data_IF_267328844860
#
_entry.id   IF_267328844860
#
_cell.length_a   1.000
_cell.length_b   1.000
_cell.length_c   1.000
_cell.angle_alpha   90.00
_cell.angle_beta   90.00
_cell.angle_gamma   90.00
#
_symmetry.space_group_name_H-M   'P 1'
#
loop_
_entity.id
_entity.type
_entity.pdbx_description
1 polymer ?
#
# COMPACT_ATOMS: atom_id res chain seq x y z
N UNK A 1 3.91 0.48 -5.78
CA UNK A 1 3.07 1.59 -5.85
C UNK A 1 3.46 1.86 -4.34
N UNK A 2 3.30 0.90 -3.34
CA UNK A 2 3.36 1.24 -1.72
C UNK A 2 5.16 1.23 -1.30
N UNK A 3 5.34 1.00 -1.93
CA UNK A 3 7.46 1.39 -1.28
C UNK A 3 7.37 2.93 -1.64
N UNK A 4 6.77 3.21 -2.98
CA UNK A 4 7.23 4.40 -3.08
C UNK A 4 6.43 5.62 -2.36
N UNK A 5 4.80 5.64 -2.00
CA UNK A 5 4.21 5.90 -1.12
C UNK A 5 4.72 6.19 0.36
N UNK A 6 4.97 5.15 0.82
CA UNK A 6 5.49 5.14 2.24
C UNK A 6 6.74 5.61 2.36
N UNK A 7 7.82 5.57 1.60
CA UNK A 7 9.13 5.79 1.50
C UNK A 7 8.96 7.82 1.33
N UNK A 8 7.86 8.40 0.70
CA UNK A 8 7.79 9.72 0.36
C UNK A 8 7.13 10.21 1.57
N UNK A 9 6.49 9.36 2.15
CA UNK A 9 5.76 9.98 3.26
C UNK A 9 6.71 9.76 4.67
N UNK A 10 7.59 8.99 4.75
CA UNK A 10 8.37 8.49 6.27
C UNK A 10 9.34 8.78 6.02
N UNK A 11 9.98 9.10 4.61
CA UNK A 11 11.64 9.05 4.10
C UNK A 11 12.43 7.90 3.63
N UNK A 12 13.22 7.92 2.92
CA UNK A 12 13.79 7.18 2.28
C UNK A 12 14.50 5.81 2.80
N UNK A 13 14.81 6.06 4.10
CA UNK A 13 15.38 4.65 5.12
C UNK A 13 14.19 4.21 5.57
N UNK A 14 12.88 4.80 5.26
CA UNK A 14 11.83 4.11 5.83
C UNK A 14 11.48 2.09 5.62
N UNK A 15 11.38 1.48 6.83
CA UNK A 15 11.11 -0.43 6.26
C UNK A 15 9.94 -0.04 7.11
N UNK A 16 8.86 -0.81 6.40
CA UNK A 16 7.77 -0.99 7.50
C UNK A 16 8.04 -2.19 8.55
N UNK A 17 7.21 -2.33 9.91
CA UNK A 17 6.68 -3.83 9.88
C UNK A 17 6.33 -4.66 9.58
N UNK A 18 7.01 -5.68 9.79
CA UNK A 18 6.73 -7.56 9.27
C UNK A 18 5.23 -7.49 9.26
N UNK A 19 5.13 -8.13 7.57
CA UNK A 19 3.52 -8.32 7.23
C UNK A 19 3.54 -9.31 8.46
N UNK A 20 1.53 -9.59 8.63
CA UNK A 20 1.21 -10.46 9.06
C UNK A 20 0.26 -11.45 8.35
N UNK A 21 0.34 -11.15 7.20
CA UNK A 21 -0.25 -11.83 6.37
C UNK A 21 -2.07 -12.50 5.88
N UNK A 22 -2.74 -10.92 7.09
CA UNK A 22 -4.09 -11.38 7.31
C UNK A 22 -4.78 -10.24 6.65
N UNK A 23 -4.16 -9.24 6.22
CA UNK A 23 -4.68 -8.26 5.90
C UNK A 23 -5.87 -8.21 4.45
N UNK A 24 -4.90 -8.72 3.25
CA UNK A 24 -5.24 -8.89 1.99
C UNK A 24 -5.04 -10.72 1.85
N UNK A 25 -5.90 -11.55 1.01
CA UNK A 25 -6.27 -12.45 0.63
C UNK A 25 -4.91 -13.29 -0.36
N UNK A 26 -5.05 -12.06 -1.23
CA UNK A 26 -4.47 -12.34 -1.97
C UNK A 26 -2.85 -11.98 -2.04
N UNK A 27 -2.22 -11.20 -1.18
CA UNK A 27 -0.82 -11.19 -0.36
C UNK A 27 -0.51 -12.04 0.84
N UNK A 28 0.54 -12.89 -0.25
CA UNK A 28 0.79 -14.33 0.47
C UNK A 28 2.42 -13.77 1.27
N UNK A 29 2.82 -13.99 2.52
CA UNK A 29 3.59 -13.78 3.56
C UNK A 29 5.32 -14.22 2.45
N UNK A 30 6.03 -13.39 2.90
CA UNK A 30 7.13 -13.45 2.12
C UNK A 30 7.10 -13.28 0.43
N UNK A 31 6.13 -12.16 0.09
CA UNK A 31 6.09 -11.67 -1.33
C UNK A 31 6.61 -9.70 -1.29
N UNK A 32 7.93 -9.45 -1.84
CA UNK A 32 8.81 -8.81 -1.73
C UNK A 32 8.03 -7.51 -1.25
N UNK A 33 6.65 -7.34 -0.92
CA UNK A 33 5.45 -6.03 -1.20
C UNK A 33 4.69 -6.18 -0.06
N UNK A 34 5.25 -7.53 0.77
CA UNK A 34 3.91 -7.94 1.61
C UNK A 34 3.68 -6.52 2.65
N UNK A 35 5.01 -6.51 3.53
CA UNK A 35 5.06 -5.22 4.93
C UNK A 35 4.50 -4.28 3.68
N UNK A 36 4.71 -3.44 2.79
CA UNK A 36 4.67 -2.12 2.43
C UNK A 36 3.00 -2.48 2.10
N UNK A 37 2.58 -3.48 1.57
CA UNK A 37 1.22 -3.40 1.10
C UNK A 37 0.22 -3.17 2.86
N UNK A 38 0.35 -4.00 3.47
CA UNK A 38 -0.29 -3.91 4.55
C UNK A 38 0.26 -2.75 5.79
N UNK A 39 1.51 -2.09 5.66
CA UNK A 39 1.20 -0.50 5.89
C UNK A 39 0.68 0.43 5.35
N UNK A 40 0.77 0.14 3.59
CA UNK A 40 -0.35 1.18 3.15
C UNK A 40 -2.00 0.94 3.61
N UNK A 41 -2.46 -0.03 3.94
CA UNK A 41 -3.87 -0.07 4.51
C UNK A 41 -4.11 0.06 5.85
N UNK A 42 -2.90 -0.72 6.90
CA UNK A 42 -3.15 0.22 7.96
C UNK A 42 -3.04 1.60 8.03
N UNK A 43 -2.35 2.37 7.43
CA UNK A 43 -2.34 3.74 7.39
C UNK A 43 -3.46 4.34 6.62
N UNK A 44 -4.59 4.00 6.46
CA UNK A 44 -5.63 3.96 5.43
C UNK A 44 -5.53 4.83 4.31
N UNK A 45 -4.46 4.64 3.21
CA UNK A 45 -3.89 5.06 1.97
C UNK A 45 -4.88 4.14 0.97
N UNK A 46 -5.38 2.94 1.49
CA UNK A 46 -5.59 1.53 0.54
C UNK A 46 -6.61 0.73 0.84
N UNK A 47 -7.91 0.56 0.37
CA UNK A 47 -8.30 -0.72 0.95
C UNK A 47 -8.48 -1.70 -0.18
N UNK A 48 -7.36 -1.68 -0.70
CA UNK A 48 -7.21 -3.09 -1.89
C UNK A 48 -8.48 -2.60 -3.05
N UNK A 49 -8.50 -3.64 -3.91
CA UNK A 49 -9.49 -3.56 -5.21
C UNK A 49 -11.08 -4.24 -4.69
N UNK A 50 -11.05 -4.17 -3.81
CA UNK A 50 -12.31 -5.05 -3.20
C UNK A 50 -12.50 -6.87 -2.40
N UNK A 51 -13.28 -7.27 -2.05
CA UNK A 51 -13.77 -8.56 -1.61
C UNK A 51 -12.43 -8.80 -0.71
N UNK A 52 -12.15 -8.05 -0.11
CA UNK A 52 -10.71 -8.81 1.10
C UNK A 52 -9.09 -8.90 0.02
N UNK A 53 -9.16 -8.46 -1.22
CA UNK A 53 -8.09 -7.97 -1.73
C UNK A 53 -7.18 -6.93 -2.15
N UNK A 54 -5.89 -6.67 -2.89
CA UNK A 54 -5.47 -5.83 -3.06
C UNK A 54 -5.19 -5.80 -4.28
N UNK A 55 -4.97 -7.15 -5.41
CA UNK A 55 -4.73 -6.55 -6.78
C UNK A 55 -3.12 -6.41 -7.13
N UNK A 56 -1.96 -6.86 -6.99
CA UNK A 56 -0.97 -6.51 -6.94
C UNK A 56 -0.56 -6.19 -8.45
N UNK A 57 -1.15 -6.87 -8.66
CA UNK A 57 -0.85 -7.30 -10.74
C UNK A 57 -1.92 -6.39 -11.37
N UNK A 58 -2.98 -5.95 -10.64
CA UNK A 58 -3.45 -4.39 -11.60
C UNK A 58 -3.25 -3.85 -11.69
N UNK A 59 -3.04 -3.07 -12.93
CA UNK A 59 -2.58 -1.41 -13.15
C UNK A 59 -3.02 -0.13 -12.64
N UNK A 60 -2.50 0.39 -11.66
CA UNK A 60 -3.22 1.76 -11.46
C UNK A 60 -3.29 2.55 -12.29
N UNK A 61 -4.15 3.20 -12.01
CA UNK A 61 -4.77 4.73 -13.06
C UNK A 61 -4.14 5.65 -12.49
N UNK A 62 -3.88 6.75 -13.27
CA UNK A 62 -3.46 8.07 -13.30
C UNK A 62 -4.26 8.58 -12.25
N UNK A 63 -5.72 8.42 -12.25
CA UNK A 63 -6.36 8.81 -11.04
C UNK A 63 -6.38 8.03 -9.75
N UNK A 64 -6.33 6.93 -9.63
CA UNK A 64 -6.28 6.49 -8.47
C UNK A 64 -5.06 6.71 -8.07
N UNK A 65 -3.68 6.96 -8.44
CA UNK A 65 -2.50 7.04 -7.96
C UNK A 65 -2.40 8.93 -7.16
N UNK A 66 -3.46 9.79 -7.56
CA UNK A 66 -3.89 11.16 -7.00
C UNK A 66 -4.12 10.71 -6.28
N UNK A 67 -5.61 9.63 -5.91
CA UNK A 67 -6.07 9.70 -4.95
C UNK A 67 -5.43 9.14 -3.59
N UNK A 68 -4.03 8.35 -3.94
CA UNK A 68 -3.36 7.70 -3.08
C UNK A 68 -2.06 8.86 -2.47
N UNK A 69 -1.59 9.87 -3.38
CA UNK A 69 -1.00 10.93 -3.02
C UNK A 69 -1.65 12.08 -2.09
N UNK A 70 -2.90 12.13 -2.75
CA UNK A 70 -3.85 12.84 -1.83
C UNK A 70 -3.61 12.36 -0.34
N UNK A 71 -4.14 11.46 -0.17
CA UNK A 71 -4.31 10.70 0.93
C UNK A 71 -3.32 10.27 1.80
N UNK A 72 -1.92 10.08 1.20
CA UNK A 72 -0.63 9.59 1.79
C UNK A 72 0.13 11.36 2.34
N UNK A 73 -0.12 12.09 1.74
CA UNK A 73 0.26 13.57 2.07
C UNK A 73 -0.88 14.78 2.69
N UNK A 74 -1.92 13.86 2.98
CA UNK A 74 -3.37 14.57 3.52
C UNK A 74 -3.23 16.11 3.08
N UNK A 75 -3.41 15.91 1.47
CA UNK A 75 -3.96 17.23 0.90
C UNK A 75 -5.19 17.79 0.68
N UNK A 76 -5.43 19.08 0.75
CA UNK A 76 -6.55 19.87 0.85
C UNK A 76 -6.98 19.76 -1.06
#
# INVERSE_FOLDING_TARGET
MSIFLLRGKFGSAYTPPTATGTIFSDVPLGSFADAWIEQLAITGITTGCGNGNYCPDAPVTRAEMAVFLVKTFNLP
#
